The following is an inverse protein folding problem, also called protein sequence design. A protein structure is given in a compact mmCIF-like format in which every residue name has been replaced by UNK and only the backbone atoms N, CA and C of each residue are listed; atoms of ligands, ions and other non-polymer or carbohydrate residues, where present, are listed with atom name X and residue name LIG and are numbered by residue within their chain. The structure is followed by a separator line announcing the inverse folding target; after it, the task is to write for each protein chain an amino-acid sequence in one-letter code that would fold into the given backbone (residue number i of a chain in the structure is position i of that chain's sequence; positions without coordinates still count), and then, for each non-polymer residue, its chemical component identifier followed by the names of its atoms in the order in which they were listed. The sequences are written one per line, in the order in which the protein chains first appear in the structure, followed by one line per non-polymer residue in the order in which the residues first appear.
data_IF_221183706840
#
_entry.id   IF_221183706840
#
_cell.length_a   1.000
_cell.length_b   1.000
_cell.length_c   1.000
_cell.angle_alpha   90.00
_cell.angle_beta   90.00
_cell.angle_gamma   90.00
#
_symmetry.space_group_name_H-M   'P 1'
#
loop_
_entity.id
_entity.type
_entity.pdbx_description
1 polymer ?
#
# COMPACT_ATOMS: atom_id res chain seq x y z
N UNK A 1 -10.76 16.50 26.08
CA UNK A 1 -11.05 15.59 25.07
C UNK A 1 -9.63 14.88 25.18
N UNK A 2 -9.77 13.50 25.76
CA UNK A 2 -8.34 12.73 25.77
C UNK A 2 -8.27 11.65 24.70
N UNK A 3 -7.09 10.82 24.32
CA UNK A 3 -7.12 10.09 23.32
C UNK A 3 -8.06 9.22 23.03
N UNK A 4 -8.71 8.44 24.22
CA UNK A 4 -9.47 7.36 24.20
C UNK A 4 -10.93 8.04 23.35
N UNK A 5 -11.08 9.24 24.05
CA UNK A 5 -12.37 9.96 23.93
C UNK A 5 -12.75 10.34 22.05
N UNK A 6 -11.26 10.61 21.41
CA UNK A 6 -10.90 11.06 20.14
C UNK A 6 -11.18 9.79 19.24
N UNK A 7 -10.30 8.34 19.88
CA UNK A 7 -10.39 7.34 19.14
C UNK A 7 -11.86 6.63 18.51
N UNK A 8 -12.46 6.87 19.88
CA UNK A 8 -14.37 6.61 19.86
C UNK A 8 -15.23 7.55 19.15
N UNK A 9 -14.54 9.12 18.95
CA UNK A 9 -15.25 9.70 18.61
C UNK A 9 -15.08 9.50 16.78
N UNK A 10 -14.03 9.50 16.29
CA UNK A 10 -13.44 9.20 15.16
C UNK A 10 -14.23 7.80 14.79
N UNK A 11 -14.21 6.68 15.32
CA UNK A 11 -15.05 5.37 15.48
C UNK A 11 -16.57 5.25 15.09
N UNK A 12 -16.70 6.13 15.92
CA UNK A 12 -18.53 6.56 15.83
C UNK A 12 -18.57 7.12 14.50
N UNK A 13 -17.83 7.63 13.54
CA UNK A 13 -18.00 8.42 12.28
C UNK A 13 -18.12 7.38 11.29
N UNK A 14 -16.93 6.54 11.15
CA UNK A 14 -17.22 5.16 10.61
C UNK A 14 -18.29 4.92 10.26
N UNK A 15 -18.71 4.27 11.89
CA UNK A 15 -19.77 3.68 11.71
C UNK A 15 -21.53 4.43 11.50
N UNK A 16 -21.23 5.76 11.39
CA UNK A 16 -22.51 6.53 10.45
C UNK A 16 -22.23 7.00 8.96
N UNK A 17 -21.25 6.42 8.45
CA UNK A 17 -20.86 6.67 6.52
C UNK A 17 -20.01 7.95 7.08
N UNK A 18 -19.40 8.16 7.58
CA UNK A 18 -18.41 9.42 6.91
C UNK A 18 -17.08 8.92 6.70
N UNK A 19 -16.62 9.46 5.46
CA UNK A 19 -15.49 9.38 4.62
C UNK A 19 -14.85 8.12 5.06
N UNK A 20 -14.49 6.94 5.10
CA UNK A 20 -13.59 6.09 5.70
C UNK A 20 -12.55 6.31 5.57
N UNK A 21 -12.00 6.52 4.73
CA UNK A 21 -10.36 7.07 4.56
C UNK A 21 -10.43 7.89 5.18
N UNK A 22 -10.61 8.91 5.58
CA UNK A 22 -10.11 10.20 6.49
C UNK A 22 -10.17 9.93 8.10
N UNK A 23 -10.92 9.49 8.14
CA UNK A 23 -11.38 8.57 9.92
C UNK A 23 -10.58 7.68 9.82
N UNK A 24 -10.21 6.45 9.18
CA UNK A 24 -9.48 5.26 9.43
C UNK A 24 -8.25 6.11 9.57
N UNK A 25 -7.26 6.65 8.68
CA UNK A 25 -6.29 7.75 8.66
C UNK A 25 -6.02 8.03 10.36
N UNK A 26 -6.88 8.71 10.49
CA UNK A 26 -6.48 9.56 11.59
C UNK A 26 -6.97 8.74 12.89
N UNK A 27 -7.75 7.84 13.10
CA UNK A 27 -7.63 6.83 14.05
C UNK A 27 -6.49 5.70 14.19
N UNK A 28 -5.89 5.74 12.91
CA UNK A 28 -4.04 4.86 13.15
C UNK A 28 -3.15 5.51 13.46
N UNK A 29 -3.36 6.58 12.93
CA UNK A 29 -2.15 7.77 13.37
C UNK A 29 -2.32 8.24 14.74
N UNK A 30 -3.21 8.34 15.31
CA UNK A 30 -3.80 8.20 16.67
C UNK A 30 -2.79 7.16 17.71
N UNK A 31 -3.43 5.90 16.69
CA UNK A 31 -2.70 4.48 17.69
C UNK A 31 -1.32 4.63 17.43
N UNK A 32 -0.31 4.77 16.48
CA UNK A 32 0.67 4.97 16.82
C UNK A 32 1.80 6.04 17.49
N UNK A 33 0.84 7.01 18.35
CA UNK A 33 1.32 7.90 19.00
C UNK A 33 1.86 6.97 20.28
N UNK A 34 1.13 5.96 20.79
CA UNK A 34 1.39 5.33 21.46
C UNK A 34 2.16 3.93 21.94
N UNK A 35 2.33 3.70 20.78
CA UNK A 35 3.92 2.30 20.17
C UNK A 35 4.55 3.03 19.10
N UNK A 36 5.78 3.67 19.35
CA UNK A 36 6.37 4.08 17.75
C UNK A 36 7.07 3.00 17.32
N UNK A 37 7.14 1.74 17.98
CA UNK A 37 7.83 -0.09 17.05
C UNK A 37 6.18 -0.04 16.42
N UNK A 38 4.80 0.40 16.44
CA UNK A 38 3.59 -0.12 15.31
C UNK A 38 3.92 1.02 14.12
N UNK A 39 4.41 1.97 14.61
CA UNK A 39 4.75 3.09 13.38
C UNK A 39 5.81 2.59 12.51
N UNK A 40 6.45 1.87 12.70
CA UNK A 40 7.69 0.79 12.23
C UNK A 40 6.66 -0.18 11.34
N UNK A 41 5.56 -0.70 11.37
CA UNK A 41 4.97 -1.67 10.47
C UNK A 41 4.94 -1.20 9.05
N UNK A 42 5.83 -1.68 8.45
CA UNK A 42 5.92 -1.38 7.13
C UNK A 42 4.60 -1.74 5.94
N UNK A 43 4.29 -0.97 5.47
CA UNK A 43 3.26 -1.41 4.98
C UNK A 43 3.08 -2.48 4.36
N UNK A 44 2.83 -4.04 4.21
CA UNK A 44 2.96 -4.68 3.39
C UNK A 44 2.23 -4.14 2.04
N UNK A 45 3.03 -4.27 1.18
CA UNK A 45 2.55 -3.89 -0.42
C UNK A 45 2.82 -4.99 -1.44
N UNK A 46 2.03 -5.46 -2.29
CA UNK A 46 2.01 -5.84 -3.18
C UNK A 46 2.90 -5.59 -4.80
N UNK A 47 3.48 -5.78 -5.47
CA UNK A 47 4.02 -5.49 -6.56
C UNK A 47 3.74 -6.54 -7.89
N UNK A 48 4.04 -6.47 -9.30
CA UNK A 48 3.94 -7.32 -9.92
C UNK A 48 5.15 -7.54 -10.62
N UNK A 49 5.68 -7.89 -11.08
CA UNK A 49 6.85 -8.92 -11.60
C UNK A 49 6.52 -9.75 -12.74
N UNK A 50 7.78 -10.00 -13.55
CA UNK A 50 7.87 -11.11 -14.53
C UNK A 50 8.59 -12.50 -14.05
N UNK A 51 8.85 -12.35 -12.01
CA UNK A 51 9.94 -12.85 -11.61
C UNK A 51 11.30 -12.98 -11.63
N UNK A 52 11.81 -11.60 -12.96
CA UNK A 52 13.45 -11.95 -12.93
C UNK A 52 13.60 -9.98 -12.18
N UNK A 53 13.19 -9.21 -13.35
CA UNK A 53 13.77 -7.81 -13.50
C UNK A 53 12.79 -6.43 -13.80
N UNK A 54 11.60 -7.71 -14.22
CA UNK A 54 10.43 -6.44 -14.61
C UNK A 54 9.41 -6.40 -13.88
N UNK A 55 9.14 -4.93 -13.38
CA UNK A 55 7.90 -4.40 -12.58
C UNK A 55 7.33 -3.71 -13.06
N UNK A 56 5.69 -3.82 -12.82
CA UNK A 56 4.61 -3.33 -13.40
C UNK A 56 4.73 -1.64 -12.95
N UNK A 57 4.27 -0.64 -13.65
CA UNK A 57 4.48 1.12 -12.70
C UNK A 57 2.67 1.02 -13.21
N UNK A 58 2.40 1.48 -14.59
CA UNK A 58 0.72 1.75 -14.50
C UNK A 58 0.45 1.35 -15.95
N UNK A 59 -1.01 1.09 -16.14
CA UNK A 59 -1.36 1.72 -17.54
C UNK A 59 -1.89 2.91 -17.65
N UNK A 60 -1.37 3.39 -19.13
CA UNK A 60 -1.99 4.62 -19.48
C UNK A 60 -2.66 4.19 -20.67
N UNK A 61 -2.16 4.60 -21.86
CA UNK A 61 -2.58 3.73 -23.18
C UNK A 61 -2.06 2.49 -23.45
N UNK A 62 -1.32 1.84 -22.95
CA UNK A 62 -0.29 0.78 -23.48
C UNK A 62 0.43 0.25 -22.01
N UNK A 63 0.64 -0.76 -22.00
CA UNK A 63 1.34 -1.58 -20.31
C UNK A 63 2.71 -0.35 -20.14
N UNK A 64 3.14 0.39 -19.55
CA UNK A 64 4.52 0.52 -18.65
C UNK A 64 4.92 -0.50 -18.00
N UNK A 65 6.79 -0.52 -18.21
CA UNK A 65 7.14 -1.45 -17.46
C UNK A 65 8.37 -0.94 -17.13
N UNK A 66 9.12 -0.98 -15.69
CA UNK A 66 9.95 -0.59 -15.29
C UNK A 66 11.21 -1.81 -14.88
N UNK A 67 12.29 -1.60 -16.07
CA UNK A 67 13.39 -2.89 -16.01
C UNK A 67 14.35 -2.18 -14.81
N UNK A 68 14.64 -2.97 -14.07
CA UNK A 68 15.42 -3.07 -13.25
C UNK A 68 16.49 -3.66 -13.51
N UNK A 69 17.38 -2.49 -14.24
CA UNK A 69 19.04 -3.25 -14.26
C UNK A 69 19.61 -3.26 -13.15
N UNK A 70 20.16 -4.37 -12.19
CA UNK A 70 21.15 -4.44 -10.85
C UNK A 70 21.28 -3.35 -10.13
N UNK A 71 20.29 -4.02 -8.86
CA UNK A 71 20.67 -3.09 -7.77
C UNK A 71 20.77 -1.32 -7.44
N UNK A 72 20.53 -0.84 -8.44
CA UNK A 72 20.28 0.59 -8.29
C UNK A 72 19.21 1.16 -7.13
N UNK A 73 19.81 1.33 -5.95
CA UNK A 73 18.89 2.01 -4.85
C UNK A 73 17.70 3.25 -5.00
N UNK A 74 16.58 3.12 -4.54
CA UNK A 74 15.82 4.11 -5.36
C UNK A 74 14.92 3.52 -6.39
N UNK A 75 15.13 2.67 -7.36
CA UNK A 75 14.31 2.15 -8.65
C UNK A 75 12.85 1.71 -7.83
N UNK A 76 13.04 1.02 -6.93
CA UNK A 76 11.74 0.55 -6.46
C UNK A 76 10.57 1.47 -6.19
N UNK A 77 11.12 3.35 -6.53
CA UNK A 77 9.99 4.06 -6.19
C UNK A 77 9.48 4.14 -7.10
N UNK A 78 9.55 4.06 -8.27
CA UNK A 78 8.81 3.84 -9.53
C UNK A 78 8.09 2.74 -9.64
N UNK A 79 7.95 1.67 -9.47
CA UNK A 79 7.54 0.99 -8.89
C UNK A 79 5.90 0.85 -8.34
N UNK A 80 4.59 -0.03 -9.30
CA UNK A 80 3.66 0.44 -8.25
C UNK A 80 3.49 -0.62 -7.95
N UNK A 81 3.17 0.14 -6.79
CA UNK A 81 2.87 -0.73 -5.55
C UNK A 81 1.26 -0.74 -4.92
N UNK A 82 0.86 -2.01 -4.65
CA UNK A 82 -0.59 -2.10 -4.65
C UNK A 82 -0.58 -2.29 -3.11
N UNK A 83 -2.00 -1.85 -2.39
CA UNK A 83 -2.51 -2.11 -1.14
C UNK A 83 -2.71 -3.29 -0.87
N UNK A 84 -3.64 -4.00 -1.91
CA UNK A 84 -3.53 -5.61 -1.50
C UNK A 84 -2.88 -6.38 -2.90
N UNK A 85 -3.65 -7.85 -2.52
CA UNK A 85 -3.12 -8.43 -3.35
C UNK A 85 -4.20 -9.05 -4.02
N UNK A 86 -5.03 -8.60 -4.01
CA UNK A 86 -6.35 -9.32 -5.11
C UNK A 86 -5.82 -7.98 -6.29
N UNK A 87 -5.85 -7.01 -6.26
CA UNK A 87 -5.65 -5.43 -7.23
C UNK A 87 -4.46 -6.46 -7.54
N UNK A 88 -3.03 -6.70 -7.14
CA UNK A 88 -1.95 -6.87 -8.12
C UNK A 88 -2.36 -8.39 -9.17
N UNK A 89 -2.83 -9.02 -8.19
CA UNK A 89 -3.56 -10.27 -8.95
C UNK A 89 -3.98 -10.10 -10.34
N UNK A 90 -4.75 -9.27 -10.47
CA UNK A 90 -5.53 -8.99 -11.35
C UNK A 90 -4.97 -8.40 -12.47
N UNK A 91 -3.59 -7.83 -12.47
CA UNK A 91 -2.99 -7.06 -13.30
C UNK A 91 -1.53 -8.15 -13.67
N UNK A 92 -1.38 -8.94 -12.68
CA UNK A 92 -0.67 -10.18 -12.92
C UNK A 92 -1.14 -11.71 -14.30
N UNK A 93 -2.38 -11.48 -13.54
CA UNK A 93 -3.03 -12.35 -14.59
C UNK A 93 -3.00 -12.47 -15.89
N UNK A 94 -3.52 -10.53 -15.83
CA UNK A 94 -3.41 -10.37 -17.18
C UNK A 94 -2.13 -10.17 -18.54
N UNK A 95 -1.24 -9.89 -17.15
CA UNK A 95 0.28 -9.80 -18.30
C UNK A 95 0.78 -11.07 -18.07
N UNK A 96 -0.20 -12.37 -17.59
CA UNK A 96 0.81 -13.41 -17.23
C UNK A 96 2.14 -13.54 -16.32
N UNK A 97 2.25 -12.82 -15.87
CA UNK A 97 3.29 -12.41 -14.17
C UNK A 97 2.85 -12.95 -13.27
N UNK A 98 3.75 -12.65 -12.23
CA UNK A 98 3.61 -12.97 -10.54
C UNK A 98 3.42 -12.18 -9.43
N UNK A 99 2.93 -11.88 -8.59
CA UNK A 99 3.14 -11.06 -7.06
C UNK A 99 3.85 -11.15 -6.51
N UNK A 100 4.45 -10.09 -5.77
CA UNK A 100 5.30 -9.96 -4.92
C UNK A 100 4.88 -9.21 -3.61
N UNK A 101 5.15 -9.62 -2.32
CA UNK A 101 5.06 -8.83 -1.12
C UNK A 101 6.30 -8.32 -0.97
N UNK A 102 5.93 -6.90 -0.77
CA UNK A 102 7.54 -5.87 -0.50
C UNK A 102 7.04 -5.32 0.88
N UNK A 103 8.35 -4.66 1.44
CA UNK A 103 8.01 -3.91 2.95
C UNK A 103 8.11 -2.84 2.14
N UNK A 104 7.56 -1.58 3.02
CA UNK A 104 8.02 -0.21 2.88
C UNK A 104 8.07 0.52 3.97
#
# INVERSE_FOLDING_TARGET
MNKRELIGQYSALLNVGVTKIETEIVIDDLKLLDDPLESMQKKQRYVVTDGNHLYFKEYQEDVEIVILADEMPGIMNYVKKFDTKEEAQKVADVLGWEVEEVQE
#
